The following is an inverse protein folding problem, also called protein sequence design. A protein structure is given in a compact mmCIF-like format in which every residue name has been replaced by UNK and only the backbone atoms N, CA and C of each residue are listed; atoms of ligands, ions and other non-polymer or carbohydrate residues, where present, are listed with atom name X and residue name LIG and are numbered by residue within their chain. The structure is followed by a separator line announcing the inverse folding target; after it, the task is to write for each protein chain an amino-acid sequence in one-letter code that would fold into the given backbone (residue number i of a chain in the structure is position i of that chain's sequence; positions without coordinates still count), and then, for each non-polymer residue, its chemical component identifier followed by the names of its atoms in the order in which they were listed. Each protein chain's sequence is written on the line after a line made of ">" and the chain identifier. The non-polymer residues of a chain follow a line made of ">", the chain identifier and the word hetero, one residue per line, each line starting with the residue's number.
data_IF_894910959512
#
_entry.id   IF_894910959512
#
_cell.length_a   1.000
_cell.length_b   1.000
_cell.length_c   1.000
_cell.angle_alpha   90.00
_cell.angle_beta   90.00
_cell.angle_gamma   90.00
#
_symmetry.space_group_name_H-M   'P 1'
#
loop_
_entity.id
_entity.type
_entity.pdbx_description
1 polymer ?
#
# COMPACT_ATOMS: atom_id res chain seq x y z
N UNK A 1 29.83 8.56 41.82
CA UNK A 1 29.85 10.36 41.31
C UNK A 1 30.88 9.90 40.60
N UNK A 2 30.27 9.86 39.24
CA UNK A 2 31.78 10.76 38.09
C UNK A 2 30.48 11.48 36.79
N UNK A 3 30.63 12.44 37.26
CA UNK A 3 30.29 13.03 35.84
C UNK A 3 31.18 13.14 35.17
N UNK A 4 31.29 13.30 33.77
CA UNK A 4 32.02 13.43 32.57
C UNK A 4 30.58 13.80 31.37
N UNK A 5 30.63 15.51 31.08
CA UNK A 5 31.42 16.06 30.05
C UNK A 5 30.80 16.21 28.66
N UNK A 6 29.64 16.93 28.08
CA UNK A 6 28.65 16.95 27.27
C UNK A 6 29.66 18.09 26.16
N UNK A 7 30.42 17.77 25.12
CA UNK A 7 31.04 18.44 24.30
C UNK A 7 30.84 18.11 22.52
N UNK A 8 30.12 18.29 21.73
CA UNK A 8 30.78 19.10 20.73
C UNK A 8 29.54 19.35 19.82
N UNK A 9 29.15 20.62 19.88
CA UNK A 9 28.96 21.36 18.53
C UNK A 9 29.07 21.28 17.20
N UNK A 10 28.16 21.05 16.27
CA UNK A 10 27.98 22.05 15.23
C UNK A 10 29.50 21.89 13.99
N UNK A 11 29.07 21.33 13.07
CA UNK A 11 29.61 20.94 12.23
C UNK A 11 28.84 20.20 10.88
N UNK A 12 28.31 20.39 10.22
CA UNK A 12 28.74 20.91 9.32
C UNK A 12 27.27 21.76 8.17
N UNK A 13 26.97 22.56 7.80
CA UNK A 13 25.89 22.58 6.73
C UNK A 13 26.31 23.44 5.23
N UNK A 14 26.92 22.26 4.58
CA UNK A 14 27.17 22.68 2.96
C UNK A 14 27.59 21.58 2.03
N UNK A 15 26.78 21.27 1.24
CA UNK A 15 26.36 20.75 0.29
C UNK A 15 25.23 21.13 -0.58
N UNK A 16 25.09 22.60 -0.82
CA UNK A 16 23.78 23.04 -2.03
C UNK A 16 24.07 23.12 -3.37
N UNK A 17 23.86 22.54 -4.76
CA UNK A 17 24.08 22.66 -6.00
C UNK A 17 24.85 21.47 -6.45
N UNK A 18 24.69 20.01 -6.59
CA UNK A 18 24.61 19.43 -7.54
C UNK A 18 23.48 19.29 -8.87
N UNK A 19 23.63 19.81 -9.89
CA UNK A 19 22.53 20.13 -10.86
C UNK A 19 21.64 18.83 -11.39
N UNK A 20 20.58 19.22 -10.99
CA UNK A 20 19.46 18.17 -11.69
C UNK A 20 19.20 18.78 -13.38
N UNK A 21 20.07 18.72 -14.31
CA UNK A 21 20.27 18.67 -15.83
C UNK A 21 18.70 17.62 -16.13
N UNK A 22 17.97 18.76 -16.42
CA UNK A 22 16.65 17.84 -16.80
C UNK A 22 16.36 18.14 -18.03
N UNK A 23 16.42 16.66 -18.64
CA UNK A 23 16.25 16.12 -19.82
C UNK A 23 15.18 16.58 -20.44
N UNK A 24 15.07 17.23 -21.51
CA UNK A 24 14.21 17.91 -22.39
C UNK A 24 13.27 16.68 -22.83
N UNK A 25 12.27 16.58 -22.71
CA UNK A 25 11.30 15.66 -23.70
C UNK A 25 11.20 16.20 -24.85
N UNK A 26 11.28 15.35 -25.87
CA UNK A 26 11.01 15.76 -26.90
C UNK A 26 9.30 16.59 -27.25
N UNK A 27 9.32 17.53 -27.99
CA UNK A 27 8.42 18.17 -28.33
C UNK A 27 7.97 17.35 -29.58
N UNK A 28 6.78 15.82 -29.14
CA UNK A 28 5.81 15.74 -30.22
C UNK A 28 4.95 16.98 -31.52
N UNK A 29 4.67 16.48 -32.15
CA UNK A 29 3.53 16.88 -33.22
C UNK A 29 2.23 17.20 -32.55
N UNK A 30 1.25 18.19 -32.53
CA UNK A 30 0.15 18.45 -31.91
C UNK A 30 -0.97 17.43 -32.56
N UNK A 31 -1.70 17.15 -31.78
CA UNK A 31 -2.82 16.69 -31.74
C UNK A 31 -3.48 17.16 -32.55
N UNK A 32 -4.67 16.65 -33.50
CA UNK A 32 -5.77 17.50 -34.23
C UNK A 32 -6.81 17.48 -32.52
N UNK A 33 -7.83 18.72 -32.78
CA UNK A 33 -8.45 19.57 -31.85
C UNK A 33 -10.04 18.16 -32.11
N UNK A 34 -10.12 16.97 -31.13
CA UNK A 34 -11.35 15.87 -31.61
C UNK A 34 -12.27 17.48 -30.79
N UNK A 35 -13.07 16.81 -31.54
CA UNK A 35 -14.41 18.11 -31.27
C UNK A 35 -15.19 17.27 -30.65
N UNK A 36 -16.03 17.60 -29.54
CA UNK A 36 -16.13 17.54 -28.12
C UNK A 36 -17.51 17.06 -28.79
N UNK A 37 -18.60 16.23 -28.71
CA UNK A 37 -19.99 17.01 -28.71
C UNK A 37 -20.87 16.88 -27.58
N UNK A 38 -21.93 18.30 -27.20
CA UNK A 38 -22.22 18.51 -26.10
C UNK A 38 -23.05 17.34 -25.20
N UNK A 39 -22.26 16.79 -24.57
CA UNK A 39 -23.60 15.53 -23.49
C UNK A 39 -24.58 16.22 -22.79
N UNK A 40 -25.80 16.60 -23.11
CA UNK A 40 -26.56 17.27 -22.63
C UNK A 40 -26.69 16.27 -20.72
N UNK A 41 -26.38 17.49 -20.38
CA UNK A 41 -26.04 17.35 -18.46
C UNK A 41 -27.47 17.47 -18.15
N UNK A 42 -28.13 16.34 -18.10
CA UNK A 42 -29.42 16.26 -17.56
C UNK A 42 -29.18 17.11 -15.85
N UNK A 43 -29.82 17.61 -15.38
CA UNK A 43 -29.50 18.47 -13.97
C UNK A 43 -29.57 17.56 -13.15
N UNK A 44 -28.24 17.39 -12.25
CA UNK A 44 -28.16 16.98 -11.23
C UNK A 44 -28.67 17.31 -10.26
N UNK A 45 -29.86 16.82 -9.80
CA UNK A 45 -30.82 16.95 -8.84
C UNK A 45 -29.74 17.45 -7.32
N UNK A 46 -29.75 18.44 -6.79
CA UNK A 46 -29.27 18.40 -5.67
C UNK A 46 -29.78 17.93 -4.48
N UNK A 47 -28.95 16.81 -4.20
CA UNK A 47 -29.64 16.06 -3.07
C UNK A 47 -29.89 16.57 -1.90
N UNK A 48 -31.39 16.26 -1.58
CA UNK A 48 -32.41 16.01 -0.37
C UNK A 48 -31.33 16.36 0.97
N UNK A 49 -30.78 17.45 1.86
CA UNK A 49 -29.83 17.56 3.00
C UNK A 49 -30.98 16.45 3.84
N UNK A 50 -30.52 15.15 4.29
CA UNK A 50 -30.54 14.62 5.49
C UNK A 50 -31.21 13.44 5.16
N UNK A 51 -31.00 12.56 4.24
CA UNK A 51 -30.27 11.24 4.16
C UNK A 51 -29.10 10.90 5.51
N UNK A 52 -29.38 9.96 5.87
CA UNK A 52 -28.12 8.93 6.44
C UNK A 52 -27.48 8.60 5.89
N UNK A 53 -26.00 8.90 5.78
CA UNK A 53 -25.07 8.96 5.03
C UNK A 53 -25.04 7.12 5.08
N UNK A 54 -24.80 6.37 3.94
CA UNK A 54 -24.95 4.72 3.63
C UNK A 54 -23.97 4.62 4.32
N UNK A 55 -24.56 3.75 5.11
CA UNK A 55 -23.77 2.81 6.80
C UNK A 55 -22.39 2.43 5.69
N UNK A 56 -21.08 2.64 6.30
CA UNK A 56 -20.05 2.18 5.81
C UNK A 56 -20.29 0.38 5.35
N UNK A 57 -19.79 0.32 4.10
CA UNK A 57 -19.85 -0.74 3.48
C UNK A 57 -19.34 -2.36 4.20
N UNK A 58 -18.54 -1.75 5.32
CA UNK A 58 -18.03 -2.98 6.59
C UNK A 58 -17.89 -2.27 7.35
N UNK A 59 -18.98 -2.24 8.36
CA UNK A 59 -18.88 -1.62 9.68
C UNK A 59 -17.66 -2.15 10.57
N UNK A 60 -17.19 -1.62 11.48
CA UNK A 60 -16.39 -2.09 12.16
C UNK A 60 -17.09 -2.37 13.33
N UNK A 61 -17.07 -3.86 13.70
CA UNK A 61 -17.54 -4.61 14.75
C UNK A 61 -17.36 -4.66 15.91
N UNK A 62 -17.72 -5.17 17.11
CA UNK A 62 -17.33 -6.14 18.01
C UNK A 62 -16.03 -7.04 17.91
N UNK A 63 -16.46 -7.50 16.90
CA UNK A 63 -15.58 -9.20 16.57
C UNK A 63 -14.36 -8.17 15.49
N UNK A 64 -13.34 -9.03 16.17
CA UNK A 64 -12.24 -8.41 15.20
C UNK A 64 -12.28 -8.30 13.82
N UNK A 65 -11.68 -8.00 12.89
CA UNK A 65 -11.79 -8.08 11.37
C UNK A 65 -10.63 -7.45 10.87
N UNK A 66 -9.59 -8.04 10.12
CA UNK A 66 -8.51 -7.77 9.55
C UNK A 66 -8.74 -6.31 9.21
N UNK A 67 -7.13 -5.46 9.22
CA UNK A 67 -7.67 -3.65 9.01
C UNK A 67 -7.52 -3.76 7.33
N UNK A 68 -8.03 -2.88 6.72
CA UNK A 68 -8.37 -2.82 5.48
C UNK A 68 -8.21 -1.42 5.01
N UNK A 69 -7.66 -1.40 3.92
CA UNK A 69 -7.97 0.28 3.49
C UNK A 69 -9.49 1.23 2.91
N UNK A 70 -10.18 -0.05 3.06
CA UNK A 70 -11.79 0.94 3.57
C UNK A 70 -12.16 1.15 5.03
N UNK A 71 -11.41 1.08 5.99
CA UNK A 71 -11.66 1.28 7.57
C UNK A 71 -11.59 2.67 7.82
N UNK A 72 -12.84 3.12 8.49
CA UNK A 72 -12.84 4.64 9.27
C UNK A 72 -11.49 5.04 9.44
N UNK A 73 -11.07 6.25 8.76
CA UNK A 73 -9.76 7.30 9.65
C UNK A 73 -10.09 8.24 10.03
N UNK A 74 -9.74 8.75 10.78
CA UNK A 74 -10.02 9.95 11.20
C UNK A 74 -9.75 11.35 10.19
N UNK A 75 -10.41 12.26 9.55
CA UNK A 75 -10.46 13.34 8.58
C UNK A 75 -10.50 12.13 7.19
N UNK A 76 -10.42 11.18 6.62
CA UNK A 76 -11.10 10.55 6.23
C UNK A 76 -11.98 10.54 5.65
N UNK A 77 -12.78 11.36 4.42
CA UNK A 77 -14.14 11.00 4.14
C UNK A 77 -14.14 9.60 3.33
N UNK A 78 -15.10 8.85 3.12
CA UNK A 78 -15.50 7.84 2.68
C UNK A 78 -15.40 8.64 1.09
N UNK A 79 -14.81 7.62 0.09
CA UNK A 79 -15.02 7.66 -1.16
C UNK A 79 -16.84 7.77 -1.24
N UNK A 80 -17.49 7.42 -0.61
CA UNK A 80 -19.05 7.56 -0.49
C UNK A 80 -19.88 9.20 -0.13
N UNK A 81 -18.68 9.27 0.93
CA UNK A 81 -19.03 10.48 1.37
C UNK A 81 -18.86 11.91 0.53
N UNK A 82 -17.35 11.17 -0.30
CA UNK A 82 -17.37 12.60 -1.51
C UNK A 82 -17.96 12.31 -2.66
N UNK A 83 -18.90 11.01 -2.65
CA UNK A 83 -19.55 10.93 -4.25
C UNK A 83 -21.19 12.16 -3.97
N UNK A 84 -21.23 12.03 -2.73
CA UNK A 84 -22.50 12.13 -2.53
C UNK A 84 -22.38 14.15 -1.93
N UNK A 85 -21.63 14.29 -1.07
CA UNK A 85 -20.77 15.05 -0.57
C UNK A 85 -20.32 16.43 -1.77
N UNK A 86 -20.25 16.14 -3.09
CA UNK A 86 -19.42 16.75 -3.79
C UNK A 86 -19.97 18.55 -4.27
N UNK A 87 -20.26 19.52 -3.73
CA UNK A 87 -20.41 20.66 -3.47
C UNK A 87 -19.78 21.45 -2.98
N UNK A 88 -19.15 20.59 -1.32
CA UNK A 88 -18.73 21.99 -0.82
C UNK A 88 -17.08 21.27 -0.71
N UNK A 89 -16.20 20.99 -0.53
CA UNK A 89 -14.92 22.02 0.01
C UNK A 89 -13.59 21.33 -0.74
N UNK A 90 -13.76 20.46 -1.49
CA UNK A 90 -12.62 20.40 -2.53
C UNK A 90 -10.86 19.74 -2.09
N UNK A 91 -11.33 18.93 -1.21
CA UNK A 91 -10.03 17.75 -1.38
C UNK A 91 -10.19 16.99 -2.67
N UNK A 92 -9.05 17.46 -3.39
CA UNK A 92 -9.09 16.72 -4.63
C UNK A 92 -8.70 15.36 -4.47
N UNK A 93 -9.43 14.61 -6.08
CA UNK A 93 -9.53 13.15 -5.72
C UNK A 93 -7.88 12.75 -6.14
N UNK A 94 -7.41 13.44 -6.50
CA UNK A 94 -6.33 12.79 -5.81
C UNK A 94 -5.46 12.89 -4.86
N UNK A 95 -6.04 13.80 -3.91
CA UNK A 95 -5.47 13.78 -2.12
C UNK A 95 -5.79 12.74 -1.90
N UNK A 96 -7.34 12.24 -1.87
CA UNK A 96 -7.84 11.30 -1.35
C UNK A 96 -7.28 9.75 -1.66
N UNK A 97 -6.88 9.87 -3.04
CA UNK A 97 -6.12 8.89 -3.58
C UNK A 97 -4.81 8.94 -3.07
N UNK A 98 -3.80 9.37 -2.73
CA UNK A 98 -2.75 9.53 -2.20
C UNK A 98 -2.95 9.21 -0.63
N UNK A 99 -3.84 9.56 -0.03
CA UNK A 99 -4.26 8.80 1.54
C UNK A 99 -4.63 7.21 1.31
N UNK A 100 -5.24 6.83 0.71
CA UNK A 100 -5.80 5.37 -0.05
C UNK A 100 -4.39 4.52 0.14
N UNK A 101 -3.57 5.00 -0.94
CA UNK A 101 -2.11 4.54 -1.34
C UNK A 101 -1.67 4.52 -0.28
N UNK A 102 -1.43 5.29 0.67
CA UNK A 102 -0.38 5.42 1.40
C UNK A 102 -1.06 4.08 2.86
N UNK A 103 -2.58 4.15 2.99
CA UNK A 103 -2.94 3.53 3.96
C UNK A 103 -2.94 1.84 3.30
N UNK A 104 -2.90 1.23 2.22
CA UNK A 104 -2.64 0.61 0.97
C UNK A 104 -1.22 0.11 1.67
N UNK A 105 -0.39 0.76 1.02
CA UNK A 105 1.20 0.34 1.61
C UNK A 105 1.58 0.04 3.20
N UNK A 106 1.05 1.01 4.43
CA UNK A 106 0.83 0.40 5.50
C UNK A 106 0.40 -1.03 5.38
N UNK A 107 -0.57 -1.40 5.24
CA UNK A 107 -1.24 -2.91 5.48
C UNK A 107 -0.72 -3.95 4.13
N UNK A 108 0.07 -3.60 3.66
CA UNK A 108 0.68 -4.24 2.61
C UNK A 108 2.49 -4.57 3.52
N UNK A 109 3.01 -3.41 4.58
CA UNK A 109 4.35 -3.96 5.00
C UNK A 109 4.07 -4.36 6.14
N UNK A 110 2.75 -4.48 6.98
CA UNK A 110 2.63 -4.95 8.31
C UNK A 110 2.49 -6.46 7.93
N UNK A 111 1.31 -6.88 7.20
CA UNK A 111 1.26 -7.91 6.83
C UNK A 111 2.79 -8.48 6.06
N UNK A 112 3.04 -8.32 5.76
CA UNK A 112 4.89 -8.84 5.02
C UNK A 112 5.78 -8.82 6.06
N UNK A 113 5.99 -8.10 7.05
CA UNK A 113 6.75 -7.84 8.23
C UNK A 113 6.51 -9.68 9.35
N UNK A 114 4.78 -9.61 9.20
CA UNK A 114 4.31 -10.73 9.92
C UNK A 114 4.63 -11.88 9.39
N UNK A 115 4.65 -12.12 7.98
CA UNK A 115 4.51 -12.91 6.93
C UNK A 115 6.56 -13.55 7.19
N UNK A 116 7.16 -12.46 7.49
CA UNK A 116 8.70 -12.75 7.43
C UNK A 116 8.88 -13.18 9.37
N UNK A 117 8.18 -12.31 9.95
CA UNK A 117 8.47 -13.05 11.25
C UNK A 117 8.28 -14.00 11.69
N UNK A 118 7.23 -14.95 10.98
CA UNK A 118 6.99 -16.29 11.77
C UNK A 118 8.02 -17.12 11.27
N UNK A 119 9.21 -17.33 10.41
CA UNK A 119 10.42 -18.24 9.91
C UNK A 119 11.66 -17.61 10.62
N UNK A 120 11.41 -16.22 11.28
CA UNK A 120 12.52 -15.81 12.03
C UNK A 120 12.68 -16.39 13.84
N UNK A 121 11.19 -16.67 13.95
CA UNK A 121 10.83 -17.07 15.28
C UNK A 121 10.37 -18.00 15.67
N UNK A 122 11.20 -19.14 15.19
CA UNK A 122 10.97 -21.19 15.48
C UNK A 122 9.25 -20.86 14.49
N UNK A 123 9.05 -20.57 13.26
CA UNK A 123 7.69 -20.88 12.74
C UNK A 123 6.53 -20.39 13.47
N UNK A 124 6.71 -19.30 14.50
CA UNK A 124 5.73 -18.92 15.35
C UNK A 124 5.43 -17.53 15.11
N UNK A 125 4.22 -17.49 15.44
CA UNK A 125 3.43 -15.75 15.58
C UNK A 125 3.72 -15.26 16.89
N UNK A 126 3.73 -13.82 17.10
CA UNK A 126 3.31 -13.20 18.09
C UNK A 126 2.81 -13.67 18.97
N UNK A 127 2.99 -13.97 20.75
CA UNK A 127 2.00 -14.18 20.92
C UNK A 127 1.24 -13.24 22.12
N UNK A 128 1.65 -11.56 22.16
CA UNK A 128 0.53 -10.64 22.68
C UNK A 128 0.78 -9.63 21.83
N UNK A 129 -0.57 -9.12 21.92
CA UNK A 129 -0.40 -7.98 21.18
C UNK A 129 0.78 -6.65 20.83
N UNK A 130 1.16 -6.70 22.58
CA UNK A 130 2.21 -5.57 22.86
C UNK A 130 3.72 -6.27 21.92
N UNK A 131 4.08 -7.77 22.02
CA UNK A 131 4.67 -8.18 21.36
C UNK A 131 4.39 -7.95 19.66
N UNK A 132 2.93 -7.91 18.59
CA UNK A 132 3.25 -7.42 17.70
C UNK A 132 3.37 -5.96 17.21
N UNK A 133 3.11 -5.58 17.91
CA UNK A 133 2.71 -4.07 17.82
C UNK A 133 4.39 -3.38 18.31
N UNK A 134 5.59 -4.45 18.82
CA UNK A 134 6.55 -3.52 18.63
C UNK A 134 7.39 -4.18 18.03
N UNK A 135 7.23 -5.81 17.70
CA UNK A 135 8.69 -6.26 17.28
C UNK A 135 7.96 -6.51 15.33
N UNK A 136 6.46 -6.37 15.37
CA UNK A 136 5.88 -6.30 13.24
C UNK A 136 5.85 -5.00 13.46
N UNK A 137 4.79 -4.07 13.46
CA UNK A 137 4.40 -3.16 13.46
C UNK A 137 5.10 -2.08 13.39
N UNK A 138 6.09 -1.85 14.90
CA UNK A 138 7.02 -0.92 14.25
C UNK A 138 8.27 -1.17 13.58
N UNK A 139 8.58 -2.18 13.68
CA UNK A 139 9.79 -2.70 12.40
C UNK A 139 8.99 -2.28 10.83
N UNK A 140 8.18 -3.18 10.70
CA UNK A 140 7.44 -2.80 9.40
C UNK A 140 6.93 -0.84 8.79
N UNK A 141 6.71 -0.22 9.95
CA UNK A 141 6.48 1.31 9.59
C UNK A 141 7.89 2.41 9.57
N UNK A 142 8.84 1.32 10.53
CA UNK A 142 10.02 2.01 10.13
C UNK A 142 9.97 3.67 11.33
N UNK A 143 9.12 3.96 12.22
CA UNK A 143 9.19 5.02 12.70
C UNK A 143 7.64 5.83 12.22
N UNK A 144 7.32 5.35 11.23
CA UNK A 144 5.78 6.20 10.72
C UNK A 144 5.00 6.02 11.64
N UNK A 145 3.72 6.59 12.33
CA UNK A 145 2.73 5.76 13.00
C UNK A 145 1.42 5.41 12.24
N UNK A 146 0.89 4.37 13.05
CA UNK A 146 0.03 3.94 12.60
C UNK A 146 -1.51 4.98 12.36
N UNK A 147 -2.29 4.88 11.18
CA UNK A 147 -3.38 5.83 10.94
C UNK A 147 -4.44 5.75 11.94
N UNK A 148 -4.56 7.29 12.60
CA UNK A 148 -5.59 7.80 13.28
C UNK A 148 -6.80 7.18 13.15
N UNK A 149 -7.35 6.46 13.99
CA UNK A 149 -8.50 5.69 14.00
C UNK A 149 -9.78 6.51 15.34
N UNK A 150 -11.04 6.19 14.63
CA UNK A 150 -11.80 7.17 15.73
C UNK A 150 -11.86 6.24 17.21
N UNK A 151 -12.03 7.29 18.18
CA UNK A 151 -11.94 6.73 19.36
C UNK A 151 -12.69 5.60 19.69
N UNK A 152 -14.08 5.47 19.27
CA UNK A 152 -14.74 4.37 19.49
C UNK A 152 -14.07 3.16 19.05
N UNK A 153 -12.83 3.12 18.29
CA UNK A 153 -11.84 1.49 17.52
C UNK A 153 -10.85 1.83 18.28
N UNK A 154 -10.43 0.17 17.84
CA UNK A 154 -8.72 0.00 18.44
C UNK A 154 -8.44 -0.91 17.81
N UNK A 155 -6.61 -0.98 17.34
CA UNK A 155 -6.22 -1.50 16.30
C UNK A 155 -5.84 -2.70 17.64
N UNK A 156 -6.37 -4.22 17.14
CA UNK A 156 -5.95 -5.19 18.09
C UNK A 156 -5.23 -6.35 17.26
N UNK A 157 -4.79 -7.23 17.99
CA UNK A 157 -4.02 -8.69 17.26
C UNK A 157 -4.86 -9.30 18.30
N UNK A 158 -4.95 -10.88 17.51
CA UNK A 158 -5.45 -12.24 18.03
C UNK A 158 -4.59 -13.21 17.60
N UNK A 159 -3.74 -13.83 18.56
CA UNK A 159 -2.50 -14.57 18.48
C UNK A 159 -2.81 -15.47 17.72
N UNK A 160 -4.26 -16.25 18.11
CA UNK A 160 -5.34 -17.44 17.43
C UNK A 160 -4.83 -17.56 16.05
N UNK A 161 -4.99 -16.35 15.48
CA UNK A 161 -5.57 -15.75 14.31
C UNK A 161 -3.97 -14.69 14.14
N UNK A 162 -2.85 -15.78 14.33
CA UNK A 162 -1.23 -14.89 14.37
C UNK A 162 -1.31 -14.65 12.56
N UNK A 163 -1.52 -15.51 11.42
CA UNK A 163 -1.55 -15.10 10.10
C UNK A 163 -2.37 -13.86 9.10
N UNK A 164 -3.22 -13.44 10.01
CA UNK A 164 -4.56 -12.51 9.89
C UNK A 164 -3.88 -10.65 9.86
N UNK A 165 -2.96 -10.67 10.85
CA UNK A 165 -2.05 -9.70 10.85
C UNK A 165 -2.66 -8.75 12.06
N UNK A 166 -2.78 -7.24 11.66
CA UNK A 166 -3.57 -6.40 11.86
C UNK A 166 -5.17 -6.30 11.80
N UNK A 167 -5.50 -6.49 13.09
CA UNK A 167 -7.16 -6.41 12.99
C UNK A 167 -7.86 -5.12 13.70
N UNK A 168 -9.23 -4.65 13.17
CA UNK A 168 -9.64 -3.48 14.27
C UNK A 168 -11.33 -3.57 14.44
N UNK A 169 -11.32 -3.49 15.77
CA UNK A 169 -12.75 -4.05 16.52
C UNK A 169 -13.04 -2.35 17.16
N UNK A 170 -14.28 -2.70 17.65
CA UNK A 170 -15.08 -1.11 18.20
C UNK A 170 -14.07 -1.63 19.77
N UNK A 171 -14.04 -0.41 20.64
CA UNK A 171 -13.19 -0.46 21.81
C UNK A 171 -14.44 -1.12 22.97
N UNK A 172 -14.12 -2.34 23.08
CA UNK A 172 -14.87 -2.91 24.66
C UNK A 172 -15.63 -1.87 25.67
N UNK A 173 -17.09 -2.04 25.63
CA UNK A 173 -17.46 -0.84 26.56
C UNK A 173 -18.12 0.63 26.08
N UNK A 174 -17.34 0.47 24.88
CA UNK A 174 -17.67 1.80 24.06
C UNK A 174 -19.45 1.98 23.76
N UNK A 175 -19.89 3.32 23.62
CA UNK A 175 -21.71 3.57 23.46
C UNK A 175 -21.81 2.55 22.03
N UNK A 176 -21.47 2.26 21.32
CA UNK A 176 -21.75 0.78 20.11
C UNK A 176 -21.30 -0.35 20.23
N UNK A 177 -20.66 -0.39 21.10
CA UNK A 177 -20.25 -1.96 21.67
C UNK A 177 -21.18 -2.87 22.24
N UNK A 178 -21.46 -3.94 21.86
CA UNK A 178 -22.14 -5.05 23.03
C UNK A 178 -21.35 -5.92 23.82
N UNK A 179 -20.25 -5.64 23.79
CA UNK A 179 -19.10 -6.03 24.93
C UNK A 179 -19.00 -5.46 26.03
N UNK A 180 -18.73 -6.12 26.97
CA UNK A 180 -18.54 -5.22 28.63
C UNK A 180 -17.12 -4.82 28.12
N UNK A 181 -16.43 -3.97 28.94
CA UNK A 181 -15.15 -3.28 28.96
C UNK A 181 -14.30 -4.12 29.40
N UNK A 182 -13.19 -4.30 29.11
CA UNK A 182 -11.73 -5.26 29.60
C UNK A 182 -11.70 -6.42 28.82
N UNK A 183 -12.71 -6.85 27.80
CA UNK A 183 -12.76 -8.34 26.92
C UNK A 183 -11.88 -8.20 25.85
N UNK A 184 -10.98 -9.23 26.58
CA UNK A 184 -9.94 -9.24 25.56
C UNK A 184 -10.48 -9.51 23.72
N UNK A 185 -9.82 -9.14 22.88
CA UNK A 185 -10.13 -9.97 21.36
C UNK A 185 -10.64 -11.13 21.42
N UNK A 186 -9.83 -11.86 22.28
CA UNK A 186 -10.62 -13.85 21.99
C UNK A 186 -12.02 -14.24 22.46
N UNK A 187 -12.17 -13.30 23.79
CA UNK A 187 -12.80 -13.48 24.58
C UNK A 187 -14.70 -12.73 24.01
N UNK A 188 -14.57 -11.59 23.19
CA UNK A 188 -14.99 -11.19 22.41
C UNK A 188 -15.40 -12.18 21.52
N UNK A 189 -14.36 -12.69 20.53
CA UNK A 189 -14.75 -13.89 19.62
C UNK A 189 -15.82 -14.58 20.25
N UNK A 190 -15.14 -15.61 21.43
CA UNK A 190 -16.18 -16.68 22.35
C UNK A 190 -17.24 -16.08 22.19
N UNK A 191 -17.98 -14.96 23.02
CA UNK A 191 -19.01 -14.37 23.38
C UNK A 191 -19.98 -14.37 22.49
N UNK A 192 -19.57 -13.70 21.23
CA UNK A 192 -20.39 -13.23 20.51
C UNK A 192 -20.96 -14.91 19.49
N UNK A 193 -20.20 -15.73 19.86
CA UNK A 193 -20.28 -16.59 18.71
C UNK A 193 -19.60 -16.39 17.21
N UNK A 194 -18.71 -15.81 17.54
CA UNK A 194 -17.28 -15.94 15.70
C UNK A 194 -16.87 -16.72 15.96
N UNK A 195 -16.59 -17.69 14.51
CA UNK A 195 -15.45 -18.40 14.21
C UNK A 195 -14.28 -17.79 14.63
N UNK A 196 -13.17 -18.87 15.34
CA UNK A 196 -11.49 -18.28 15.55
C UNK A 196 -11.37 -18.82 13.64
N UNK A 197 -12.09 -20.03 12.84
CA UNK A 197 -11.70 -20.01 11.70
C UNK A 197 -11.72 -18.80 11.01
N UNK A 198 -10.46 -18.64 10.10
CA UNK A 198 -10.51 -18.40 8.88
C UNK A 198 -11.98 -18.72 8.23
N UNK A 199 -12.09 -16.99 7.72
CA UNK A 199 -13.24 -17.50 6.69
C UNK A 199 -12.51 -17.24 5.47
N UNK A 200 -12.59 -19.24 5.02
CA UNK A 200 -12.14 -19.16 4.18
C UNK A 200 -12.29 -18.43 2.58
N UNK A 201 -11.68 -17.62 2.23
CA UNK A 201 -12.21 -16.73 0.91
C UNK A 201 -13.03 -16.83 0.13
N UNK A 202 -14.49 -16.58 0.97
CA UNK A 202 -15.89 -17.33 0.21
C UNK A 202 -15.91 -17.78 -1.47
N UNK A 203 -15.38 -18.84 -1.62
CA UNK A 203 -15.14 -19.71 -3.15
C UNK A 203 -15.76 -18.78 -3.99
N UNK A 204 -15.04 -17.91 -4.68
CA UNK A 204 -16.02 -17.49 -5.85
C UNK A 204 -15.37 -18.15 -6.94
N UNK A 205 -16.77 -18.82 -7.36
CA UNK A 205 -16.40 -19.98 -8.73
C UNK A 205 -16.04 -19.06 -9.53
N UNK A 206 -14.63 -20.04 -10.45
CA UNK A 206 -14.31 -19.13 -11.07
C UNK A 206 -15.38 -18.93 -12.27
N UNK A 207 -14.91 -17.02 -12.62
CA UNK A 207 -15.96 -17.05 -13.61
C UNK A 207 -15.72 -17.40 -14.56
N UNK A 208 -16.68 -18.24 -15.04
CA UNK A 208 -17.05 -18.83 -16.28
C UNK A 208 -16.00 -18.13 -17.20
N UNK A 209 -14.72 -18.75 -17.97
CA UNK A 209 -13.83 -18.57 -18.49
C UNK A 209 -14.42 -18.07 -19.97
N UNK A 210 -14.56 -17.04 -20.31
CA UNK A 210 -15.02 -16.37 -22.08
C UNK A 210 -14.28 -17.16 -22.32
N UNK A 211 -14.79 -18.29 -22.61
CA UNK A 211 -14.49 -19.02 -24.16
C UNK A 211 -13.98 -17.81 -25.17
N UNK A 212 -12.29 -18.10 -25.39
CA UNK A 212 -12.04 -17.55 -26.49
C UNK A 212 -12.67 -16.81 -27.69
N UNK A 213 -13.26 -16.06 -28.28
CA UNK A 213 -13.89 -15.95 -29.65
C UNK A 213 -13.52 -16.65 -30.31
N UNK A 214 -14.90 -17.70 -30.86
CA UNK A 214 -14.08 -18.62 -32.21
C UNK A 214 -13.07 -18.14 -33.10
N UNK A 215 -11.96 -19.08 -33.06
CA UNK A 215 -10.44 -18.40 -33.96
C UNK A 215 -11.71 -18.03 -35.43
N UNK A 216 -11.05 -16.46 -36.19
CA UNK A 216 -11.57 -16.49 -37.32
C UNK A 216 -10.77 -17.59 -38.26
N UNK A 217 -11.41 -18.30 -38.91
CA UNK A 217 -10.43 -18.93 -40.12
C UNK A 217 -9.42 -18.26 -40.62
N UNK A 218 -8.39 -18.74 -40.50
CA UNK A 218 -6.87 -18.78 -40.94
C UNK A 218 -6.73 -17.78 -42.15
N UNK A 219 -6.63 -16.57 -42.27
CA UNK A 219 -6.20 -15.57 -43.54
C UNK A 219 -4.55 -16.53 -43.53
N UNK A 220 -4.76 -16.62 -44.99
CA UNK A 220 -3.17 -16.55 -45.53
C UNK A 220 -1.68 -15.82 -45.14
N UNK A 221 -0.59 -17.09 -44.90
CA UNK A 221 0.24 -16.28 -43.55
C UNK A 221 0.90 -15.22 -45.18
N UNK A 222 1.17 -13.90 -44.62
CA UNK A 222 1.19 -12.79 -45.51
C UNK A 222 2.87 -12.69 -44.92
N UNK A 223 4.03 -12.55 -45.53
CA UNK A 223 5.40 -12.41 -45.60
C UNK A 223 5.82 -11.70 -44.37
N UNK A 224 6.79 -12.45 -43.73
CA UNK A 224 7.65 -11.67 -43.00
C UNK A 224 8.26 -10.60 -43.14
N UNK A 225 7.79 -9.88 -41.92
CA UNK A 225 8.67 -8.28 -41.96
C UNK A 225 9.50 -8.79 -41.13
N UNK A 226 10.90 -8.01 -41.24
CA UNK A 226 12.09 -8.01 -40.50
C UNK A 226 12.44 -7.36 -39.06
N UNK A 227 12.94 -8.67 -38.11
CA UNK A 227 13.84 -7.30 -37.14
C UNK A 227 13.61 -7.16 -35.86
N UNK A 228 13.48 -8.04 -34.97
CA UNK A 228 13.34 -7.54 -33.68
C UNK A 228 15.05 -7.03 -33.48
N UNK A 229 15.45 -5.83 -32.84
CA UNK A 229 16.74 -5.29 -32.68
C UNK A 229 17.62 -6.32 -31.87
N UNK A 230 18.79 -6.79 -32.43
CA UNK A 230 19.18 -8.26 -31.84
C UNK A 230 20.26 -6.88 -30.75
N UNK A 231 19.81 -8.11 -29.66
CA UNK A 231 20.05 -7.61 -28.16
C UNK A 231 22.24 -7.91 -28.74
N UNK A 232 22.62 -7.03 -28.63
CA UNK A 232 23.85 -6.86 -29.21
C UNK A 232 24.94 -8.07 -28.66
N UNK A 233 25.37 -8.72 -29.80
CA UNK A 233 26.66 -9.65 -29.39
C UNK A 233 27.78 -9.19 -29.83
N UNK A 234 28.83 -9.60 -29.13
CA UNK A 234 30.02 -9.32 -29.22
C UNK A 234 30.52 -9.63 -31.05
N UNK A 235 31.94 -9.44 -31.20
CA UNK A 235 32.45 -9.72 -32.85
C UNK A 235 32.80 -10.95 -32.65
N UNK A 236 32.61 -11.61 -31.89
CA UNK A 236 33.07 -12.94 -31.52
C UNK A 236 30.96 -14.12 -31.75
N UNK A 237 30.16 -13.52 -31.53
CA UNK A 237 28.51 -13.74 -31.58
C UNK A 237 27.82 -14.83 -30.56
N UNK A 238 28.51 -14.17 -29.56
CA UNK A 238 28.51 -14.48 -27.86
C UNK A 238 27.60 -13.30 -27.62
N UNK A 239 26.10 -13.74 -26.42
CA UNK A 239 25.19 -12.52 -26.28
C UNK A 239 26.14 -11.88 -25.25
N UNK A 240 25.84 -10.17 -25.12
CA UNK A 240 26.90 -9.57 -24.10
C UNK A 240 26.22 -9.64 -23.08
N UNK A 241 26.72 -10.11 -22.12
CA UNK A 241 26.00 -10.28 -20.66
C UNK A 241 25.82 -8.96 -20.05
N UNK A 242 25.40 -8.21 -20.15
CA UNK A 242 24.52 -6.86 -19.27
C UNK A 242 25.12 -6.52 -18.29
N UNK A 243 25.36 -7.93 -17.48
CA UNK A 243 25.83 -7.66 -15.59
C UNK A 243 27.36 -7.11 -16.02
N UNK A 244 28.32 -7.54 -16.20
CA UNK A 244 29.99 -7.44 -17.22
C UNK A 244 30.12 -5.98 -17.17
N UNK A 245 29.16 -5.04 -18.15
CA UNK A 245 28.75 -3.84 -18.25
C UNK A 245 28.71 -2.52 -16.92
N UNK A 246 28.40 -3.02 -15.89
CA UNK A 246 28.66 -2.38 -14.49
C UNK A 246 29.66 -2.21 -14.29
N UNK A 247 30.93 -3.45 -14.38
CA UNK A 247 32.35 -3.36 -13.66
C UNK A 247 33.45 -2.71 -14.53
N UNK A 248 32.74 -2.02 -15.66
CA UNK A 248 34.17 -1.66 -16.44
C UNK A 248 34.23 0.08 -16.73
N UNK A 249 33.76 1.12 -15.52
CA UNK A 249 34.17 2.00 -15.54
C UNK A 249 34.75 2.81 -14.26
N UNK A 250 36.23 2.48 -13.75
CA UNK A 250 37.00 3.29 -12.72
C UNK A 250 37.75 2.69 -12.59
N UNK A 251 39.28 2.65 -12.32
CA UNK A 251 40.18 2.47 -12.00
C UNK A 251 41.41 2.99 -12.72
N UNK A 252 41.93 3.90 -13.04
CA UNK A 252 43.37 4.36 -13.37
C UNK A 252 43.68 4.33 -11.87
N UNK A 253 44.53 3.66 -11.12
CA UNK A 253 45.47 4.06 -10.14
C UNK A 253 46.29 4.78 -10.38
N UNK A 254 46.70 6.20 -10.16
CA UNK A 254 47.95 6.89 -9.69
C UNK A 254 48.30 6.57 -7.92
N UNK A 255 49.50 6.13 -7.84
CA UNK A 255 50.63 6.44 -7.08
C UNK A 255 51.40 5.07 -6.49
N UNK A 256 52.67 5.33 -7.03
CA UNK A 256 53.58 5.02 -6.29
C UNK A 256 55.14 5.95 -6.82
N UNK A 257 55.19 6.63 -5.89
CA UNK A 257 56.25 7.66 -6.23
C UNK A 257 56.61 8.49 -5.25
N UNK A 258 56.66 7.85 -3.96
CA UNK A 258 57.07 8.48 -2.64
C UNK A 258 58.33 8.11 -2.09
N UNK A 259 59.53 8.58 -2.72
CA UNK A 259 61.00 8.14 -1.99
C UNK A 259 61.45 8.25 -0.64
N UNK A 260 62.25 7.22 -0.47
CA UNK A 260 63.29 7.61 0.64
C UNK A 260 64.81 8.09 -0.27
#
# INVERSE_FOLDING_TARGET
>A
MHASTYRSTAALLLAAAVGCDAPALPSGPAAPPTATAPVEEKPLVAGIPGEKLPENEIPVTDIPRKFTSKDPIKGRRTRQDAKEGANVGGISSAAAAGLYAKHQMIIVSIDHANELYNPQHDFSYPKTQESFMKDVVALALNGVPLPEIPADHEYCYVPEQGQVGLQIRLVPGSPNSKVPAGTTPQKAIEMLGGSLEPEEPAYVPPTTQISPPPAEPAAEPAAAAPGEPEGGRDDAGNPIDIRERAAGFGGASPTDGLSE
#
